data_IF_159331786281
#
_entry.id   IF_159331786281
#
_cell.length_a   1.000
_cell.length_b   1.000
_cell.length_c   1.000
_cell.angle_alpha   90.00
_cell.angle_beta   90.00
_cell.angle_gamma   90.00
#
_symmetry.space_group_name_H-M   'P 1'
#
loop_
_entity.id
_entity.type
_entity.pdbx_description
1 polymer ?
#
# COMPACT_ATOMS: atom_id res chain seq x y z
N UNK A 1 10.25 -0.08 -3.71
CA UNK A 1 9.67 -0.16 -5.16
C UNK A 1 10.51 -1.47 -5.73
N UNK A 2 11.25 -1.63 -5.64
CA UNK A 2 11.90 -3.32 -6.83
C UNK A 2 11.40 -4.24 -6.20
N UNK A 3 11.33 -4.45 -4.97
CA UNK A 3 10.46 -5.78 -4.61
C UNK A 3 9.00 -5.80 -4.79
N UNK A 4 8.28 -4.79 -4.99
CA UNK A 4 6.76 -4.43 -5.15
C UNK A 4 6.39 -4.50 -6.85
N UNK A 5 7.49 -4.37 -7.70
CA UNK A 5 7.52 -4.45 -8.98
C UNK A 5 7.69 -5.84 -8.98
N UNK A 6 8.52 -6.93 -8.47
CA UNK A 6 8.57 -7.94 -8.78
C UNK A 6 7.78 -8.99 -8.05
N UNK A 7 7.14 -8.70 -6.99
CA UNK A 7 5.91 -9.39 -5.97
C UNK A 7 5.02 -8.93 -6.56
N UNK A 8 4.54 -7.91 -7.79
CA UNK A 8 3.33 -7.70 -8.68
C UNK A 8 3.36 -8.60 -9.78
N UNK A 9 4.45 -9.06 -10.35
CA UNK A 9 5.16 -9.69 -11.73
C UNK A 9 5.04 -11.60 -10.79
N UNK A 10 4.74 -11.45 -9.77
CA UNK A 10 4.04 -13.00 -9.14
C UNK A 10 5.89 -13.63 -8.69
N UNK A 11 6.89 -12.61 -8.85
CA UNK A 11 7.99 -13.28 -8.05
C UNK A 11 8.25 -12.82 -6.56
N UNK A 12 8.32 -13.80 -5.86
CA UNK A 12 7.66 -13.68 -4.16
C UNK A 12 9.07 -14.89 -3.81
N UNK A 13 9.86 -14.75 -3.31
CA UNK A 13 10.88 -15.97 -2.54
C UNK A 13 9.99 -16.45 -1.09
N UNK A 14 9.46 -17.20 -1.30
CA UNK A 14 8.88 -18.23 -0.21
C UNK A 14 9.81 -18.58 1.15
N UNK A 15 11.23 -19.32 0.46
CA UNK A 15 12.19 -19.91 1.43
C UNK A 15 12.59 -18.30 2.43
N UNK A 16 12.57 -17.19 1.68
CA UNK A 16 13.29 -15.95 2.23
C UNK A 16 12.26 -15.81 3.30
N UNK A 17 10.84 -15.45 2.32
CA UNK A 17 9.77 -15.10 3.82
C UNK A 17 10.01 -15.79 4.92
N UNK A 18 9.67 -17.51 4.58
CA UNK A 18 9.99 -18.12 5.98
C UNK A 18 11.24 -18.16 6.57
N UNK A 19 12.21 -17.89 6.53
CA UNK A 19 13.39 -17.67 7.02
C UNK A 19 13.40 -16.09 7.51
N UNK A 20 12.61 -15.20 7.15
CA UNK A 20 12.48 -14.27 7.83
C UNK A 20 11.21 -14.11 8.85
N UNK A 21 10.41 -14.60 8.77
CA UNK A 21 9.23 -15.17 10.15
C UNK A 21 9.55 -15.98 10.90
N UNK A 22 10.65 -17.27 10.57
CA UNK A 22 11.84 -17.86 11.15
C UNK A 22 12.39 -16.77 12.80
N UNK A 23 13.18 -15.83 11.61
CA UNK A 23 13.95 -15.16 12.77
C UNK A 23 13.12 -14.19 13.53
N UNK A 24 11.84 -14.12 13.48
CA UNK A 24 10.97 -13.36 14.57
C UNK A 24 10.17 -13.82 15.23
N UNK A 25 10.56 -15.17 15.14
CA UNK A 25 9.63 -16.67 15.75
C UNK A 25 8.46 -17.25 15.35
N UNK A 26 8.17 -16.61 14.35
CA UNK A 26 6.82 -17.50 13.87
C UNK A 26 6.99 -18.25 13.13
N UNK A 27 6.53 -19.82 13.45
CA UNK A 27 6.16 -20.85 12.73
C UNK A 27 5.08 -20.86 11.94
N UNK A 28 5.00 -20.75 10.81
CA UNK A 28 3.05 -20.89 10.07
C UNK A 28 3.60 -22.39 9.42
N UNK A 29 2.61 -23.01 9.31
CA UNK A 29 1.89 -23.98 8.39
C UNK A 29 2.69 -23.43 6.87
N UNK A 30 2.64 -24.72 5.93
CA UNK A 30 2.70 -24.71 4.70
C UNK A 30 1.81 -23.98 3.85
N UNK A 31 0.42 -24.14 4.18
CA UNK A 31 -0.59 -23.45 3.78
C UNK A 31 -1.21 -21.75 4.00
N UNK A 32 -0.18 -21.53 5.02
CA UNK A 32 -0.27 -20.14 5.64
C UNK A 32 1.10 -19.48 4.76
N UNK A 33 1.86 -20.23 4.98
CA UNK A 33 2.79 -19.19 4.07
C UNK A 33 2.82 -19.04 2.48
N UNK A 34 1.77 -20.03 2.14
CA UNK A 34 1.79 -19.79 0.74
C UNK A 34 0.66 -18.94 0.56
N UNK A 35 -0.43 -19.10 1.28
CA UNK A 35 -1.37 -17.85 1.03
C UNK A 35 -1.01 -16.16 1.19
N UNK A 36 0.38 -16.40 2.56
CA UNK A 36 0.96 -15.15 2.41
C UNK A 36 1.77 -14.62 1.47
N UNK A 37 2.04 -15.44 0.54
CA UNK A 37 2.70 -15.03 -0.57
C UNK A 37 1.74 -14.82 -1.65
N UNK A 38 0.88 -15.34 -1.80
CA UNK A 38 -0.33 -14.92 -2.53
C UNK A 38 -0.64 -13.63 -2.13
N UNK A 39 -1.34 -13.23 -1.14
CA UNK A 39 -1.71 -12.13 -0.51
C UNK A 39 -0.68 -11.23 -1.00
N UNK A 40 0.53 -11.10 -0.56
CA UNK A 40 1.51 -10.13 -0.88
C UNK A 40 1.73 -10.11 -2.52
N UNK A 41 1.71 -11.18 -3.45
CA UNK A 41 1.53 -10.79 -5.33
C UNK A 41 0.01 -9.85 -4.91
N UNK A 42 -1.00 -9.97 -4.62
CA UNK A 42 -2.30 -9.29 -4.62
C UNK A 42 -2.21 -8.03 -4.20
N UNK A 43 -1.56 -7.80 -3.06
CA UNK A 43 -1.37 -6.47 -2.85
C UNK A 43 -0.36 -5.91 -3.38
N UNK A 44 0.42 -6.06 -3.96
CA UNK A 44 1.83 -5.70 -5.58
C UNK A 44 0.85 -5.51 -6.09
N UNK A 45 0.33 -6.20 -7.19
CA UNK A 45 -0.50 -5.64 -8.12
C UNK A 45 -1.22 -4.39 -8.08
N UNK A 46 -2.26 -4.49 -7.10
CA UNK A 46 -2.68 -3.41 -6.09
C UNK A 46 -1.97 -2.11 -5.83
N UNK A 47 -0.80 -2.11 -5.26
CA UNK A 47 0.25 -0.90 -5.57
C UNK A 47 0.43 -0.79 -6.91
N UNK A 48 0.67 -1.56 -7.66
CA UNK A 48 1.50 -1.31 -9.43
C UNK A 48 0.69 -0.43 -10.15
N UNK A 49 -0.71 -0.56 -9.68
CA UNK A 49 -1.90 -0.21 -10.45
C UNK A 49 -1.93 1.19 -9.94
N UNK A 50 -2.31 1.28 -9.06
CA UNK A 50 -2.02 2.45 -7.99
C UNK A 50 -1.06 3.66 -8.44
N UNK A 51 0.06 2.96 -8.39
CA UNK A 51 1.41 3.50 -9.14
C UNK A 51 1.38 4.32 -10.82
N UNK A 52 0.74 3.44 -11.29
CA UNK A 52 0.31 3.59 -12.87
C UNK A 52 -0.48 5.05 -13.01
N UNK A 53 -1.44 4.85 -12.11
CA UNK A 53 -2.83 5.81 -12.04
C UNK A 53 -2.27 7.29 -11.77
N UNK A 54 -1.25 6.96 -10.63
CA UNK A 54 -0.55 8.52 -10.11
C UNK A 54 0.53 8.63 -10.96
N UNK A 55 1.30 8.10 -11.64
CA UNK A 55 1.59 8.51 -13.14
C UNK A 55 1.09 9.35 -14.36
N UNK A 56 -0.01 8.85 -14.48
CA UNK A 56 -0.88 9.23 -15.71
C UNK A 56 -1.32 10.52 -14.88
N UNK A 57 -1.73 10.76 -13.86
CA UNK A 57 -2.08 11.90 -13.29
C UNK A 57 -1.51 12.89 -13.40
N UNK A 58 -0.21 12.79 -12.81
CA UNK A 58 1.32 13.65 -13.27
C UNK A 58 1.55 13.96 -14.39
N UNK A 59 1.01 13.70 -15.69
CA UNK A 59 1.55 13.71 -16.88
C UNK A 59 0.36 15.35 -16.72
N UNK A 60 -0.78 15.51 -16.38
CA UNK A 60 -1.66 16.71 -16.28
C UNK A 60 -0.68 18.19 -16.29
N UNK A 61 0.48 17.82 -15.03
CA UNK A 61 1.10 19.19 -14.66
C UNK A 61 0.78 20.19 -13.54
N UNK A 62 -0.23 19.28 -13.07
CA UNK A 62 -1.44 20.21 -12.03
C UNK A 62 -0.79 19.66 -10.69
N UNK A 63 -1.25 21.30 -9.55
CA UNK A 63 -0.88 20.43 -8.07
C UNK A 63 -1.52 19.30 -7.67
N UNK A 64 -1.20 18.92 -7.29
CA UNK A 64 -1.86 17.77 -6.49
C UNK A 64 -1.88 17.31 -4.58
N UNK A 65 -2.94 16.85 -4.10
CA UNK A 65 -3.48 17.04 -2.70
C UNK A 65 -3.02 15.21 -2.56
N UNK A 66 -3.17 14.76 -1.26
CA UNK A 66 -3.03 13.49 -1.04
C UNK A 66 -3.65 13.24 0.49
N UNK A 67 -4.60 12.86 0.51
CA UNK A 67 -5.53 12.51 1.32
C UNK A 67 -5.12 10.84 2.10
N UNK A 68 -5.35 10.87 3.37
CA UNK A 68 -5.36 9.96 4.01
C UNK A 68 -6.69 8.68 3.52
N UNK A 69 -6.76 7.14 3.53
CA UNK A 69 -7.73 6.55 3.42
C UNK A 69 -8.64 6.30 4.77
N UNK A 70 -9.33 6.60 5.06
CA UNK A 70 -10.74 6.62 5.76
C UNK A 70 -11.58 4.74 6.10
N UNK A 71 -11.03 4.01 7.08
CA UNK A 71 -11.41 2.83 7.00
C UNK A 71 -12.76 2.57 8.05
N UNK A 72 -12.72 3.89 9.03
CA UNK A 72 -14.37 3.32 9.50
C UNK A 72 -15.31 4.23 8.88
N UNK A 73 -15.18 5.04 7.86
CA UNK A 73 -16.19 5.12 6.97
C UNK A 73 -15.91 7.00 7.94
N UNK A 74 -16.55 8.06 6.95
CA UNK A 74 -16.64 9.91 7.59
C UNK A 74 -17.94 10.01 8.48
N UNK A 75 -17.21 10.71 9.63
CA UNK A 75 -17.65 11.12 10.25
C UNK A 75 -17.52 12.44 10.61
N UNK A 76 -17.65 13.57 11.49
CA UNK A 76 -17.38 14.71 11.79
C UNK A 76 -16.46 14.98 11.87
N UNK A 77 -15.68 14.07 12.65
CA UNK A 77 -14.11 13.90 13.09
C UNK A 77 -13.21 13.91 11.72
N UNK A 78 -13.89 12.72 11.44
CA UNK A 78 -12.66 12.42 10.30
C UNK A 78 -12.89 13.75 9.37
N UNK A 79 -14.22 14.06 8.93
CA UNK A 79 -13.85 16.13 8.19
C UNK A 79 -12.99 16.73 8.49
N UNK A 80 -12.84 16.96 9.99
CA UNK A 80 -11.68 17.68 10.95
C UNK A 80 -9.99 17.26 10.31
N UNK A 81 -10.44 15.58 10.65
CA UNK A 81 -8.68 15.08 9.85
C UNK A 81 -8.17 15.22 8.02
N UNK A 82 -9.52 15.33 7.82
CA UNK A 82 -9.29 15.86 6.60
C UNK A 82 -8.65 17.45 6.13
N UNK A 83 -9.79 17.98 7.18
CA UNK A 83 -9.54 19.75 6.96
C UNK A 83 -7.78 19.76 7.05
N UNK A 84 -7.70 19.40 8.18
CA UNK A 84 -5.91 19.21 8.83
C UNK A 84 -5.13 18.91 7.80
N UNK A 85 -5.62 17.77 7.09
CA UNK A 85 -4.32 16.85 6.33
C UNK A 85 -4.62 18.15 4.99
N UNK A 86 -5.56 18.53 4.29
CA UNK A 86 -5.37 19.66 3.58
C UNK A 86 -4.87 20.93 4.06
N UNK A 87 -4.98 21.52 5.03
CA UNK A 87 -4.23 22.54 5.48
C UNK A 87 -2.45 22.36 5.95
N UNK A 88 -2.16 21.03 6.24
CA UNK A 88 -1.07 20.55 6.69
C UNK A 88 -0.08 20.67 5.15
N UNK A 89 -0.72 20.20 3.81
CA UNK A 89 0.11 20.34 2.37
C UNK A 89 -0.37 21.72 1.49
N UNK A 90 -0.67 23.06 2.60
CA UNK A 90 -0.85 24.34 2.62
C UNK A 90 -2.18 25.28 1.63
N UNK A 91 -3.57 24.06 1.56
CA UNK A 91 -4.52 25.01 1.54
C UNK A 91 -5.16 25.77 2.69
N UNK A 92 -5.50 26.84 2.18
CA UNK A 92 -5.81 28.51 3.13
C UNK A 92 -7.01 28.50 2.41
N UNK A 93 -7.80 29.12 3.31
CA UNK A 93 -8.77 30.12 3.63
C UNK A 93 -9.11 30.97 3.03
#
# INVERSE_FOLDING_TARGET
ARSVTAAADGRVDASRVRDGLATAGLKLPQETLDALVDETVEHAVRVAAEQRAREQLAEADLPTLELPDLTDGVDVAALYDLAEALTDQGVRV
#
